data_IF_708591522575
#
_entry.id   IF_708591522575
#
_cell.length_a   1.000
_cell.length_b   1.000
_cell.length_c   1.000
_cell.angle_alpha   90.00
_cell.angle_beta   90.00
_cell.angle_gamma   90.00
#
_symmetry.space_group_name_H-M   'P 1'
#
loop_
_entity.id
_entity.type
_entity.pdbx_description
1 polymer ?
#
# COMPACT_ATOMS: atom_id res chain seq x y z
N UNK A 1 -10.25 -1.86 0.69
CA UNK A 1 -8.60 -2.66 0.06
C UNK A 1 -9.42 -2.54 -2.05
N UNK A 2 -8.21 -1.53 -2.59
CA UNK A 2 -8.78 -1.60 -3.62
C UNK A 2 -7.26 -2.23 -4.93
N UNK A 3 -8.19 -3.15 -5.90
CA UNK A 3 -6.94 -3.18 -7.23
C UNK A 3 -6.86 -2.16 -8.29
N UNK A 4 -5.37 -1.52 -8.79
CA UNK A 4 -5.83 -0.72 -9.48
C UNK A 4 -4.50 -0.59 -10.74
N UNK A 5 -4.75 -0.82 -11.67
CA UNK A 5 -3.57 -1.35 -12.41
C UNK A 5 -2.54 0.40 -13.01
N UNK A 6 -0.98 -0.50 -13.04
CA UNK A 6 -0.59 1.26 -13.38
C UNK A 6 -0.83 1.80 -14.72
N UNK A 7 -1.61 1.45 -15.45
CA UNK A 7 -2.61 2.39 -16.44
C UNK A 7 -3.28 3.56 -15.66
N UNK A 8 -4.02 2.80 -14.93
CA UNK A 8 -5.13 3.23 -14.20
C UNK A 8 -4.31 4.32 -13.18
N UNK A 9 -3.38 4.16 -12.64
CA UNK A 9 -2.70 4.87 -11.33
C UNK A 9 -1.69 6.05 -12.21
N UNK A 10 -1.87 6.15 -13.25
CA UNK A 10 -1.55 7.16 -14.36
C UNK A 10 -2.49 7.94 -14.81
N UNK A 11 -3.49 7.28 -15.08
CA UNK A 11 -4.42 7.94 -15.79
C UNK A 11 -6.11 8.68 -15.07
N UNK A 12 -6.37 8.38 -13.76
CA UNK A 12 -7.25 8.23 -13.04
C UNK A 12 -6.61 9.44 -11.33
N UNK A 13 -5.29 9.58 -11.51
CA UNK A 13 -5.06 10.49 -10.47
C UNK A 13 -6.46 10.87 -9.00
N UNK A 14 -7.14 11.95 -9.85
CA UNK A 14 -7.90 12.28 -9.17
C UNK A 14 -8.90 11.55 -7.88
N UNK A 15 -9.10 9.93 -8.77
CA UNK A 15 -9.90 9.47 -8.18
C UNK A 15 -9.63 8.63 -7.22
N UNK A 16 -8.13 8.15 -7.88
CA UNK A 16 -7.11 7.98 -6.42
C UNK A 16 -7.09 8.46 -4.92
N UNK A 17 -6.72 9.84 -5.36
CA UNK A 17 -6.84 10.90 -4.24
C UNK A 17 -8.06 10.62 -3.41
N UNK A 18 -9.80 10.82 -4.36
CA UNK A 18 -10.82 10.94 -3.30
C UNK A 18 -10.51 9.16 -2.41
N UNK A 19 -10.48 7.91 -2.97
CA UNK A 19 -9.77 6.52 -2.41
C UNK A 19 -9.19 6.69 -1.07
N UNK A 20 -7.75 7.47 -1.43
CA UNK A 20 -6.80 7.64 -0.11
C UNK A 20 -7.42 8.24 0.79
N UNK A 21 -8.24 9.66 0.38
CA UNK A 21 -8.40 10.43 1.75
C UNK A 21 -9.84 9.44 2.17
N UNK A 22 -10.77 8.36 1.62
CA UNK A 22 -11.66 7.73 2.46
C UNK A 22 -10.84 6.69 3.29
N UNK A 23 -9.85 6.98 3.18
CA UNK A 23 -8.72 5.80 4.22
C UNK A 23 -9.08 4.30 3.94
N UNK A 24 -8.98 4.69 2.41
CA UNK A 24 -8.85 2.82 1.36
C UNK A 24 -7.58 2.76 0.91
N UNK A 25 -7.10 1.42 1.25
CA UNK A 25 -5.55 1.38 0.56
C UNK A 25 -5.88 0.38 -1.11
N UNK A 26 -4.91 0.74 -1.44
CA UNK A 26 -4.63 0.66 -2.81
C UNK A 26 -3.68 -0.21 -2.98
N UNK A 27 -4.06 -1.60 -4.27
CA UNK A 27 -2.67 -2.34 -4.53
C UNK A 27 -2.48 -2.17 -5.85
N UNK A 28 -1.12 -1.81 -6.26
CA UNK A 28 -0.77 -1.08 -7.59
C UNK A 28 -0.46 -2.65 -7.90
N UNK A 29 -1.01 -2.65 -9.43
CA UNK A 29 -0.73 -4.06 -10.13
C UNK A 29 0.25 -3.89 -11.72
N UNK A 30 1.15 -4.70 -11.83
CA UNK A 30 1.40 -4.80 -13.49
C UNK A 30 1.02 -5.66 -14.11
N UNK A 31 0.95 -5.60 -15.38
CA UNK A 31 -0.13 -6.82 -15.87
C UNK A 31 -0.27 -8.47 -15.08
N UNK A 32 -1.47 -7.69 -14.03
CA UNK A 32 -2.32 -8.69 -13.59
C UNK A 32 -1.29 -8.68 -12.12
N UNK A 33 -0.24 -8.47 -12.10
CA UNK A 33 0.90 -9.10 -11.01
C UNK A 33 0.75 -7.85 -9.24
N UNK A 34 0.45 -8.04 -8.73
CA UNK A 34 0.85 -7.02 -7.35
C UNK A 34 2.26 -6.71 -7.11
N UNK A 35 2.72 -4.99 -7.25
CA UNK A 35 3.75 -4.48 -7.35
C UNK A 35 4.24 -3.42 -6.27
N UNK A 36 2.95 -3.21 -6.23
CA UNK A 36 2.87 -1.57 -5.00
C UNK A 36 1.71 -1.93 -4.08
N UNK A 37 1.94 -1.39 -2.85
CA UNK A 37 0.65 -0.61 -2.10
C UNK A 37 0.64 0.67 -1.70
N UNK A 38 -0.44 1.40 -2.03
CA UNK A 38 -0.73 2.79 -1.25
C UNK A 38 -1.40 2.67 -0.65
N UNK A 39 -1.20 3.03 0.77
CA UNK A 39 -1.74 3.43 1.89
C UNK A 39 -2.14 5.09 2.43
N UNK A 40 -3.07 5.45 2.58
CA UNK A 40 -3.01 6.82 2.62
C UNK A 40 -2.67 6.83 4.28
N UNK A 41 -1.79 8.25 4.44
CA UNK A 41 -1.00 8.61 5.92
C UNK A 41 -1.20 9.77 6.08
N UNK A 42 -1.39 9.89 7.71
CA UNK A 42 -1.96 10.87 8.92
C UNK A 42 -0.51 11.81 8.51
N UNK A 43 -1.49 12.76 9.46
CA UNK A 43 -0.69 13.83 10.17
C UNK A 43 0.04 13.59 11.98
N UNK A 44 -0.46 12.20 12.46
CA UNK A 44 0.41 11.19 13.01
C UNK A 44 1.65 11.08 12.64
N UNK A 45 2.55 10.55 13.83
CA UNK A 45 4.25 10.58 12.87
C UNK A 45 3.98 9.56 11.92
N UNK A 46 4.22 10.02 11.14
CA UNK A 46 4.01 9.36 9.43
C UNK A 46 5.10 8.33 9.19
N UNK A 47 6.91 8.83 10.19
CA UNK A 47 7.63 7.33 11.09
C UNK A 47 7.37 6.88 11.66
N UNK A 48 6.43 6.85 12.79
CA UNK A 48 5.90 5.50 13.70
C UNK A 48 5.26 4.58 12.75
N UNK A 49 4.29 5.16 11.82
CA UNK A 49 3.07 4.26 11.22
C UNK A 49 3.91 3.48 9.94
N UNK A 50 4.99 4.01 9.60
CA UNK A 50 6.25 3.60 8.46
C UNK A 50 6.88 2.32 9.08
N UNK A 51 7.14 2.79 10.26
CA UNK A 51 8.12 2.04 11.41
C UNK A 51 7.15 0.29 11.59
N UNK A 52 6.04 0.63 11.91
CA UNK A 52 4.82 -0.76 12.32
C UNK A 52 4.95 -1.45 10.74
N UNK A 53 5.08 -0.39 9.87
CA UNK A 53 4.36 -1.39 8.46
C UNK A 53 5.74 -1.86 7.96
N UNK A 54 7.00 -1.69 8.14
CA UNK A 54 8.31 -2.31 7.89
C UNK A 54 8.69 -3.37 9.09
N UNK A 55 7.99 -2.95 10.16
CA UNK A 55 7.59 -4.26 11.44
C UNK A 55 7.27 -5.04 10.79
N UNK A 56 6.12 -4.73 10.50
CA UNK A 56 5.05 -6.02 10.09
C UNK A 56 5.94 -6.78 9.26
N UNK A 57 6.06 -6.09 8.05
CA UNK A 57 6.96 -7.02 6.88
C UNK A 57 8.48 -7.62 7.21
N UNK A 58 9.03 -7.48 7.84
CA UNK A 58 10.07 -7.92 8.11
C UNK A 58 9.51 -9.38 9.35
N UNK A 59 8.60 -9.10 10.44
CA UNK A 59 8.27 -10.28 11.23
C UNK A 59 7.43 -11.31 10.04
N UNK A 60 7.05 -11.24 8.80
CA UNK A 60 6.60 -11.75 7.91
C UNK A 60 7.75 -12.51 7.27
N UNK A 61 9.01 -12.29 7.40
CA UNK A 61 9.81 -12.62 6.48
C UNK A 61 10.71 -13.70 7.33
N UNK A 62 10.75 -13.37 8.76
CA UNK A 62 11.13 -14.32 9.88
C UNK A 62 10.61 -15.19 10.13
N UNK A 63 9.33 -15.58 10.40
CA UNK A 63 8.07 -15.98 10.26
C UNK A 63 8.07 -17.19 9.26
N UNK A 64 8.48 -16.74 8.34
CA UNK A 64 8.67 -17.29 6.95
C UNK A 64 9.90 -18.76 7.18
N UNK A 65 10.41 -18.76 8.16
CA UNK A 65 11.53 -20.07 8.82
C UNK A 65 11.27 -20.58 9.19
N UNK A 66 11.27 -21.66 8.34
CA UNK A 66 11.01 -23.75 9.63
C UNK A 66 12.01 -23.66 9.50
N UNK A 67 12.07 -23.86 10.96
CA UNK A 67 12.73 -24.25 11.80
C UNK A 67 12.06 -24.87 13.24
#
# INVERSE_FOLDING_TARGET
MRLVSIRELRTQTRRIGEWLSAAEDIVVTSTGQPIAVLSPVTEEPFEVELMAMRQARAGRALNRTPF
#
